data_IF_227015187873
#
_entry.id   IF_227015187873
#
_cell.length_a   1.000
_cell.length_b   1.000
_cell.length_c   1.000
_cell.angle_alpha   90.00
_cell.angle_beta   90.00
_cell.angle_gamma   90.00
#
_symmetry.space_group_name_H-M   'P 1'
#
loop_
_entity.id
_entity.type
_entity.pdbx_description
1 polymer ?
#
# COMPACT_ATOMS: atom_id res chain seq x y z
N UNK A 1 -20.62 -6.02 2.51
CA UNK A 1 -20.21 -6.95 1.80
C UNK A 1 -19.63 -6.24 0.64
N UNK A 2 -18.23 -6.76 0.41
CA UNK A 2 -17.60 -5.60 -0.33
C UNK A 2 -17.76 -6.01 -1.34
N UNK A 3 -18.83 -4.97 -2.35
CA UNK A 3 -19.20 -5.62 -3.92
C UNK A 3 -18.34 -5.40 -5.04
N UNK A 4 -17.73 -6.40 -5.64
CA UNK A 4 -16.90 -6.56 -6.35
C UNK A 4 -16.80 -5.69 -7.29
N UNK A 5 -15.81 -4.92 -7.31
CA UNK A 5 -14.94 -3.57 -8.17
C UNK A 5 -14.68 -4.02 -9.31
N UNK A 6 -14.90 -5.14 -9.63
CA UNK A 6 -14.59 -5.78 -11.42
C UNK A 6 -15.69 -5.54 -11.83
N UNK A 7 -17.03 -5.52 -11.91
CA UNK A 7 -17.96 -4.97 -12.40
C UNK A 7 -18.33 -3.13 -12.43
N UNK A 8 -18.89 -2.90 -13.21
CA UNK A 8 -19.45 -1.68 -13.03
C UNK A 8 -20.67 -1.40 -12.11
N UNK A 9 -20.56 -0.55 -11.23
CA UNK A 9 -21.81 -0.45 -9.96
C UNK A 9 -22.76 0.09 -10.43
N UNK A 10 -22.92 1.13 -11.85
CA UNK A 10 -23.85 1.93 -12.20
C UNK A 10 -24.60 0.95 -12.96
N UNK A 11 -23.78 0.06 -14.29
CA UNK A 11 -25.04 -0.66 -14.73
C UNK A 11 -25.08 -1.92 -14.13
N UNK A 12 -24.55 -2.42 -12.93
CA UNK A 12 -25.16 -3.23 -12.07
C UNK A 12 -26.53 -3.14 -11.42
N UNK A 13 -26.73 -2.03 -11.31
CA UNK A 13 -27.98 -1.41 -10.54
C UNK A 13 -28.47 -0.69 -11.84
N UNK A 14 -28.20 -1.18 -12.96
CA UNK A 14 -29.52 -1.52 -14.28
C UNK A 14 -29.59 -2.98 -14.76
N UNK A 15 -29.31 -3.71 -13.91
CA UNK A 15 -29.00 -5.10 -14.05
C UNK A 15 -28.41 -5.74 -15.35
N UNK A 16 -27.83 -4.59 -15.65
CA UNK A 16 -26.43 -4.48 -16.87
C UNK A 16 -24.86 -5.51 -16.23
N UNK A 17 -24.32 -6.62 -16.44
CA UNK A 17 -22.67 -6.69 -16.52
C UNK A 17 -22.26 -6.47 -16.94
N UNK A 18 -20.80 -5.04 -16.71
CA UNK A 18 -20.31 -4.78 -17.10
C UNK A 18 -18.75 -4.75 -16.36
N UNK A 19 -17.64 -5.01 -17.06
CA UNK A 19 -16.52 -5.13 -16.41
C UNK A 19 -16.68 -3.30 -16.21
N UNK A 20 -15.83 -3.44 -15.09
CA UNK A 20 -14.75 -1.95 -14.79
C UNK A 20 -13.52 -1.99 -15.79
N UNK A 21 -13.02 -0.82 -15.96
CA UNK A 21 -12.05 -0.23 -15.83
C UNK A 21 -11.21 0.43 -15.31
N UNK A 22 -11.99 1.26 -14.44
CA UNK A 22 -11.60 2.40 -13.66
C UNK A 22 -12.41 1.96 -12.08
N UNK A 23 -11.62 2.64 -10.80
CA UNK A 23 -12.37 2.31 -9.74
C UNK A 23 -12.67 4.09 -9.05
N UNK A 24 -13.45 4.36 -8.78
CA UNK A 24 -13.22 6.00 -8.15
C UNK A 24 -13.49 5.91 -6.40
N UNK A 25 -12.53 6.44 -5.97
CA UNK A 25 -11.85 6.17 -4.80
C UNK A 25 -13.00 6.88 -3.69
N UNK A 26 -13.65 8.04 -4.06
CA UNK A 26 -14.42 8.72 -3.49
C UNK A 26 -16.13 7.86 -3.57
N UNK A 27 -16.75 7.30 -4.64
CA UNK A 27 -17.63 6.49 -4.52
C UNK A 27 -17.68 5.53 -4.31
N UNK A 28 -16.57 4.98 -4.31
CA UNK A 28 -15.75 3.43 -4.11
C UNK A 28 -16.82 2.55 -4.80
N UNK A 29 -16.83 2.93 -5.99
CA UNK A 29 -17.48 2.21 -7.08
C UNK A 29 -16.36 1.70 -8.17
N UNK A 30 -16.50 0.53 -8.69
CA UNK A 30 -16.28 0.41 -10.30
C UNK A 30 -16.43 0.89 -11.25
N UNK A 31 -16.21 1.68 -12.46
CA UNK A 31 -17.10 1.92 -13.27
C UNK A 31 -16.30 1.43 -14.83
N UNK A 32 -17.36 1.30 -15.78
CA UNK A 32 -16.84 0.88 -17.17
C UNK A 32 -16.74 2.34 -18.32
N UNK A 33 -15.82 1.99 -19.51
CA UNK A 33 -15.47 3.36 -20.20
C UNK A 33 -16.81 4.43 -20.09
N UNK A 34 -17.77 3.88 -20.24
CA UNK A 34 -19.36 5.03 -20.68
C UNK A 34 -19.49 5.16 -19.21
N UNK A 35 -19.56 4.76 -18.28
CA UNK A 35 -20.18 5.50 -17.25
C UNK A 35 -18.94 6.07 -16.90
N UNK A 36 -17.52 5.74 -16.47
CA UNK A 36 -16.44 7.13 -16.15
C UNK A 36 -16.75 8.09 -16.99
N UNK A 37 -17.31 8.06 -18.24
CA UNK A 37 -17.08 8.98 -19.09
C UNK A 37 -18.19 10.37 -18.87
N UNK A 38 -19.31 9.78 -18.37
CA UNK A 38 -20.26 9.98 -17.58
C UNK A 38 -20.00 10.79 -16.50
N UNK A 39 -19.22 10.39 -15.79
CA UNK A 39 -18.57 10.37 -13.95
C UNK A 39 -18.00 11.46 -14.11
N UNK A 40 -16.58 11.67 -15.73
CA UNK A 40 -15.87 12.98 -15.63
C UNK A 40 -16.84 14.24 -15.95
N UNK A 41 -17.89 14.01 -16.72
CA UNK A 41 -18.70 14.88 -17.17
C UNK A 41 -19.56 15.52 -15.83
N UNK A 42 -20.30 15.45 -14.82
CA UNK A 42 -21.30 15.56 -14.10
C UNK A 42 -20.12 16.08 -13.34
N UNK A 43 -21.24 17.25 -12.67
CA UNK A 43 -20.57 18.22 -11.70
C UNK A 43 -20.55 18.43 -10.52
N UNK A 44 -21.38 16.79 -10.30
CA UNK A 44 -20.90 16.15 -8.88
C UNK A 44 -20.04 15.06 -8.48
N UNK A 45 -19.04 14.60 -9.64
CA UNK A 45 -18.57 13.73 -9.53
C UNK A 45 -16.98 14.15 -10.56
N UNK A 46 -17.22 14.72 -11.08
CA UNK A 46 -16.03 15.59 -12.35
C UNK A 46 -14.31 15.30 -11.64
N UNK A 47 -14.34 15.89 -10.16
CA UNK A 47 -13.22 16.27 -9.81
C UNK A 47 -13.05 15.14 -8.87
N UNK A 48 -13.53 13.61 -8.97
CA UNK A 48 -13.16 12.64 -8.05
C UNK A 48 -11.73 11.98 -8.85
N UNK A 49 -11.33 11.34 -7.64
CA UNK A 49 -9.86 10.62 -8.28
C UNK A 49 -10.89 9.00 -8.72
N UNK A 50 -10.08 9.06 -9.98
CA UNK A 50 -10.39 7.50 -10.63
C UNK A 50 -8.66 6.84 -10.83
N UNK A 51 -8.61 5.51 -10.29
CA UNK A 51 -7.83 4.49 -10.45
C UNK A 51 -8.03 3.28 -11.58
N UNK A 52 -7.38 3.39 -12.41
CA UNK A 52 -7.65 1.81 -13.49
C UNK A 52 -7.56 0.59 -12.76
N UNK A 53 -8.00 -0.04 -12.68
CA UNK A 53 -8.20 -1.69 -13.25
C UNK A 53 -6.58 -2.16 -13.08
N UNK A 54 -5.53 -2.08 -13.98
CA UNK A 54 -4.68 -2.83 -13.67
C UNK A 54 -3.48 -1.92 -12.88
N UNK A 55 -4.16 -0.64 -12.07
CA UNK A 55 -3.05 0.10 -10.90
C UNK A 55 -3.58 -0.95 -9.84
N UNK A 56 -4.80 -0.75 -9.33
CA UNK A 56 -5.43 -1.02 -7.90
C UNK A 56 -5.49 -2.33 -7.66
N UNK A 57 -5.58 -3.28 -8.75
CA UNK A 57 -5.32 -4.55 -8.56
C UNK A 57 -3.68 -4.94 -8.06
N UNK A 58 -3.04 -3.94 -7.91
CA UNK A 58 -1.43 -4.32 -7.54
C UNK A 58 -1.57 -3.99 -5.86
N UNK A 59 -2.31 -3.07 -5.61
CA UNK A 59 -2.39 -2.34 -4.69
C UNK A 59 -2.74 -3.96 -3.38
N UNK A 60 -2.34 -3.87 -1.96
CA UNK A 60 -2.45 -5.05 -0.93
C UNK A 60 -4.25 -4.52 -0.94
N UNK A 61 -4.74 -5.39 -0.67
CA UNK A 61 -6.54 -5.36 -0.03
C UNK A 61 -6.98 -4.49 0.95
N UNK A 62 -5.65 -4.59 1.93
CA UNK A 62 -5.79 -3.36 3.18
C UNK A 62 -6.11 -1.89 2.74
N UNK A 63 -5.17 -1.98 2.19
CA UNK A 63 -4.94 -0.29 1.33
C UNK A 63 -6.65 -0.15 0.66
N UNK A 64 -7.08 -1.01 0.11
CA UNK A 64 -8.25 -0.76 -0.56
C UNK A 64 -9.49 -0.93 0.12
N UNK A 65 -9.42 -1.00 1.35
CA UNK A 65 -10.03 -1.33 2.59
C UNK A 65 -10.72 0.15 3.63
N UNK A 66 -9.13 0.98 2.82
CA UNK A 66 -8.67 2.25 4.14
C UNK A 66 -9.97 3.06 3.75
N UNK A 67 -10.71 2.99 5.10
CA UNK A 67 -11.87 4.33 4.80
C UNK A 67 -11.29 5.69 4.96
N UNK A 68 -11.91 6.35 3.85
CA UNK A 68 -11.79 7.85 3.72
C UNK A 68 -12.46 8.49 4.82
N UNK A 69 -13.49 8.02 5.35
CA UNK A 69 -14.40 8.40 6.17
C UNK A 69 -14.56 8.18 7.52
N UNK A 70 -14.78 8.85 8.73
CA UNK A 70 -14.57 8.75 9.83
C UNK A 70 -16.17 8.26 10.47
N UNK A 71 -15.74 7.21 10.90
CA UNK A 71 -16.23 5.59 11.66
C UNK A 71 -17.28 6.44 12.45
N UNK A 72 -17.40 7.04 13.06
CA UNK A 72 -18.47 7.69 14.17
C UNK A 72 -18.97 8.28 13.83
N UNK A 73 -18.83 9.95 12.56
CA UNK A 73 -19.74 11.05 12.07
C UNK A 73 -19.41 11.06 10.53
N UNK A 74 -19.03 9.99 9.89
CA UNK A 74 -19.53 9.25 8.56
C UNK A 74 -18.69 11.36 7.48
N UNK A 75 -17.99 11.45 8.25
CA UNK A 75 -17.41 12.87 7.50
C UNK A 75 -16.37 12.43 6.98
N UNK A 76 -15.79 13.12 6.03
CA UNK A 76 -14.16 13.08 5.42
C UNK A 76 -13.41 13.66 6.46
N UNK A 77 -12.02 12.24 6.87
CA UNK A 77 -11.08 12.68 7.12
C UNK A 77 -10.08 14.12 6.78
N UNK A 78 -9.79 15.45 7.39
CA UNK A 78 -9.31 16.36 6.41
C UNK A 78 -8.05 16.61 7.77
N UNK A 79 -8.17 16.23 8.58
CA UNK A 79 -7.42 16.66 9.96
C UNK A 79 -6.81 15.36 10.33
N UNK A 80 -5.11 15.13 10.71
CA UNK A 80 -4.37 14.28 11.71
C UNK A 80 -3.64 15.24 13.15
N UNK A 81 -4.41 14.38 14.10
CA UNK A 81 -3.79 14.76 15.34
C UNK A 81 -2.45 14.11 15.51
N UNK A 82 -1.69 14.83 16.01
CA UNK A 82 -0.07 14.32 16.16
C UNK A 82 -0.16 13.36 17.01
N UNK A 83 -0.87 14.10 18.70
CA UNK A 83 -1.12 13.59 20.20
C UNK A 83 -1.46 11.99 20.14
N UNK A 84 -2.44 12.01 19.40
CA UNK A 84 -3.05 10.45 19.36
C UNK A 84 -2.70 9.46 18.17
N UNK A 85 -2.01 10.34 17.13
CA UNK A 85 -1.43 9.59 16.03
C UNK A 85 -2.61 9.12 15.15
N UNK A 86 -4.10 9.56 14.99
CA UNK A 86 -5.04 9.45 14.55
C UNK A 86 -5.81 10.27 13.28
N UNK A 87 -6.68 9.73 12.63
CA UNK A 87 -6.71 10.77 11.77
C UNK A 87 -8.74 11.32 11.66
N UNK A 88 -8.52 12.92 12.01
CA UNK A 88 -10.13 13.54 12.35
C UNK A 88 -10.77 13.80 10.96
N UNK A 89 -12.19 13.99 11.49
CA UNK A 89 -12.95 14.85 10.99
C UNK A 89 -13.15 16.46 11.69
N UNK A 90 -13.54 17.27 11.05
CA UNK A 90 -14.21 18.61 11.44
C UNK A 90 -14.67 18.06 12.77
N UNK A 91 -15.48 17.13 13.38
CA UNK A 91 -16.64 16.62 14.45
C UNK A 91 -15.62 16.56 15.49
N UNK A 92 -14.71 15.56 15.35
CA UNK A 92 -13.73 14.70 16.40
C UNK A 92 -13.21 15.96 17.01
N UNK A 93 -12.59 16.63 15.85
CA UNK A 93 -11.64 17.66 16.24
C UNK A 93 -12.88 18.71 17.72
N UNK A 94 -13.63 18.91 17.29
CA UNK A 94 -14.40 19.66 18.59
C UNK A 94 -14.90 18.90 19.82
N UNK A 95 -15.05 17.47 19.43
CA UNK A 95 -15.50 16.76 20.82
C UNK A 95 -14.90 16.21 21.23
N UNK A 96 -14.21 15.45 20.89
CA UNK A 96 -12.72 13.87 21.07
C UNK A 96 -11.41 14.47 21.57
N UNK A 97 -10.74 15.89 20.58
CA UNK A 97 -9.66 16.41 20.18
C UNK A 97 -9.56 17.83 20.66
N UNK A 98 -10.50 18.37 21.04
CA UNK A 98 -10.58 20.09 21.72
C UNK A 98 -9.75 20.26 22.29
N UNK A 99 -9.06 19.75 22.85
CA UNK A 99 -7.90 20.06 23.97
C UNK A 99 -6.65 19.66 23.40
N UNK A 100 -6.78 19.00 21.82
CA UNK A 100 -5.22 18.77 21.69
C UNK A 100 -4.90 20.01 20.84
N UNK A 101 -3.29 20.38 20.94
CA UNK A 101 -2.81 21.20 20.17
C UNK A 101 -1.95 21.32 18.84
N UNK A 102 -1.67 20.04 18.74
CA UNK A 102 -0.36 19.58 17.53
C UNK A 102 -1.49 18.69 16.29
N UNK A 103 -2.37 19.73 16.25
CA UNK A 103 -3.77 19.01 14.84
C UNK A 103 -2.95 20.03 13.88
N UNK A 104 -3.45 19.07 12.59
CA UNK A 104 -2.44 19.27 11.21
C UNK A 104 -3.02 19.30 10.41
N UNK A 105 -3.11 19.87 8.94
CA UNK A 105 -4.32 19.30 7.99
C UNK A 105 -3.48 18.04 7.37
N UNK A 106 -4.32 16.92 6.68
CA UNK A 106 -3.75 16.06 6.97
C UNK A 106 -3.58 15.67 5.20
N UNK A 107 -3.76 16.94 4.27
CA UNK A 107 -3.19 17.19 2.70
C UNK A 107 -1.32 17.58 3.03
N UNK A 108 -1.31 18.12 4.38
CA UNK A 108 -0.13 18.91 4.70
C UNK A 108 0.95 17.74 4.86
N UNK A 109 0.48 16.94 5.86
CA UNK A 109 1.08 15.31 6.13
C UNK A 109 1.12 14.83 5.07
N UNK A 110 0.49 14.97 4.09
CA UNK A 110 0.75 13.46 2.89
C UNK A 110 1.67 14.09 1.79
N UNK A 111 1.40 15.57 1.94
CA UNK A 111 2.15 16.71 1.16
C UNK A 111 4.07 15.93 1.64
N UNK A 112 4.07 16.25 3.38
CA UNK A 112 5.59 15.95 3.50
C UNK A 112 5.73 14.53 3.61
N UNK A 113 4.80 13.79 3.88
CA UNK A 113 5.15 12.49 3.09
C UNK A 113 5.26 11.85 1.92
N UNK A 114 5.00 12.47 1.15
CA UNK A 114 5.20 12.52 -0.45
C UNK A 114 6.93 12.75 -0.70
N UNK A 115 6.94 13.89 0.10
CA UNK A 115 8.23 14.34 -0.48
C UNK A 115 9.35 14.15 0.37
N UNK A 116 9.04 13.70 1.53
CA UNK A 116 10.08 12.75 2.26
C UNK A 116 11.32 11.80 1.98
N UNK A 117 12.40 12.31 1.76
CA UNK A 117 13.48 11.12 1.72
C UNK A 117 13.61 9.70 2.17
N UNK A 118 12.04 9.09 3.12
CA UNK A 118 12.52 7.92 4.11
C UNK A 118 11.62 6.96 3.55
N UNK A 119 11.15 7.20 2.03
CA UNK A 119 11.00 6.22 1.24
C UNK A 119 12.45 5.43 0.28
N UNK A 120 13.02 6.96 -0.25
CA UNK A 120 13.73 6.38 -0.82
C UNK A 120 15.18 5.63 0.47
N UNK A 121 15.35 6.79 1.28
CA UNK A 121 16.64 5.82 2.36
C UNK A 121 16.16 4.45 2.61
N UNK A 122 14.46 3.97 2.92
CA UNK A 122 14.26 2.35 3.28
C UNK A 122 14.73 1.62 1.96
N UNK A 123 14.33 2.12 0.43
CA UNK A 123 14.58 0.97 -0.62
C UNK A 123 16.25 1.03 -0.40
N UNK A 124 16.93 2.47 0.25
CA UNK A 124 18.44 2.06 -0.54
C UNK A 124 18.74 1.31 1.00
N UNK A 125 17.96 1.19 1.69
CA UNK A 125 18.33 0.42 2.72
C UNK A 125 18.04 -1.71 2.93
N UNK A 126 17.13 -1.45 1.94
CA UNK A 126 16.42 -2.66 1.33
C UNK A 126 17.67 -3.48 0.41
N UNK A 127 18.44 -2.17 -0.40
CA UNK A 127 19.13 -2.82 -1.32
C UNK A 127 20.34 -3.39 -0.95
N UNK A 128 21.01 -2.51 0.36
CA UNK A 128 22.11 -3.04 0.97
C UNK A 128 22.32 -4.36 1.98
N UNK A 129 21.08 -4.19 2.88
CA UNK A 129 20.57 -5.65 3.17
C UNK A 129 20.69 -6.32 1.91
N UNK A 130 19.92 -6.82 1.12
CA UNK A 130 20.26 -7.59 -0.13
C UNK A 130 21.32 -8.11 -0.69
N UNK A 131 22.21 -6.86 -0.88
CA UNK A 131 23.73 -7.04 -1.23
C UNK A 131 24.70 -8.11 0.02
N UNK A 132 24.46 -7.75 0.85
CA UNK A 132 25.36 -8.14 2.10
C UNK A 132 24.29 -9.46 2.09
N UNK A 133 22.88 -10.13 2.57
CA UNK A 133 22.75 -11.21 2.32
C UNK A 133 23.69 -12.07 1.21
N UNK A 134 23.69 -11.44 -0.07
CA UNK A 134 24.41 -12.18 -1.42
C UNK A 134 25.73 -12.71 -0.43
N UNK A 135 26.68 -11.70 -0.80
CA UNK A 135 27.77 -12.05 -0.05
C UNK A 135 27.90 -12.92 1.19
N UNK A 136 26.89 -12.86 2.14
CA UNK A 136 27.48 -14.08 3.09
C UNK A 136 26.71 -15.11 2.70
N UNK A 137 25.89 -15.48 1.72
CA UNK A 137 25.73 -16.39 1.17
C UNK A 137 27.01 -16.92 0.32
N UNK A 138 27.31 -16.19 -0.73
CA UNK A 138 28.24 -16.72 -1.41
C UNK A 138 30.14 -17.24 -0.52
N UNK A 139 29.82 -16.16 0.69
CA UNK A 139 31.05 -16.54 1.29
C UNK A 139 30.83 -18.12 2.21
N UNK A 140 29.55 -18.19 2.48
CA UNK A 140 29.29 -19.69 2.89
C UNK A 140 29.10 -21.32 2.17
N UNK A 141 29.27 -20.73 1.00
CA UNK A 141 29.43 -21.50 -0.38
C UNK A 141 30.28 -22.13 -0.49
N UNK A 142 31.12 -20.67 -0.17
CA UNK A 142 32.91 -21.38 -0.40
C UNK A 142 33.65 -21.77 0.77
N UNK A 143 33.13 -21.61 1.89
CA UNK A 143 33.67 -22.17 2.85
C UNK A 143 33.13 -23.73 3.22
N UNK A 144 31.66 -23.94 2.40
CA UNK A 144 31.13 -25.08 2.03
C UNK A 144 32.18 -26.16 1.41
N UNK A 145 32.79 -25.49 0.67
CA UNK A 145 33.43 -26.50 -0.92
C UNK A 145 34.82 -26.48 0.00
N UNK A 146 35.55 -25.91 0.73
CA UNK A 146 36.71 -25.67 0.93
C UNK A 146 36.71 -26.87 2.08
N UNK A 147 35.99 -26.81 3.19
CA UNK A 147 35.48 -27.91 4.22
C UNK A 147 35.19 -29.54 3.22
N UNK A 148 34.53 -29.28 2.45
CA UNK A 148 34.08 -30.43 1.77
C UNK A 148 35.50 -31.10 1.29
N UNK A 149 36.49 -30.12 0.46
CA UNK A 149 37.59 -30.49 -0.12
C UNK A 149 38.86 -31.19 1.21
N UNK A 150 38.78 -30.65 2.43
CA UNK A 150 39.48 -30.70 3.71
C UNK A 150 39.12 -32.16 4.06
N UNK A 151 37.90 -32.26 4.32
CA UNK A 151 37.50 -33.54 5.06
C UNK A 151 37.86 -34.73 3.78
N UNK A 152 37.56 -34.86 2.38
CA UNK A 152 37.98 -35.71 1.60
C UNK A 152 39.63 -36.15 1.63
N UNK A 153 40.21 -34.88 1.95
CA UNK A 153 41.98 -35.32 1.94
C UNK A 153 42.13 -35.92 3.87
N UNK A 154 41.34 -35.61 4.24
CA UNK A 154 42.14 -36.32 5.53
C UNK A 154 41.04 -37.85 5.99
N UNK A 155 39.99 -37.71 5.19
CA UNK A 155 39.38 -39.53 4.81
C UNK A 155 40.48 -40.32 3.53
N UNK A 156 40.43 -39.82 3.31
CA UNK A 156 41.83 -40.58 2.14
C UNK A 156 43.04 -40.69 3.05
N UNK A 157 43.83 -39.89 3.76
CA UNK A 157 44.72 -40.12 4.72
C UNK A 157 44.56 -41.30 5.42
N UNK A 158 43.34 -41.67 6.25
CA UNK A 158 42.97 -42.25 7.45
C UNK A 158 43.07 -43.55 6.73
N UNK A 159 42.32 -44.17 5.09
CA UNK A 159 42.23 -45.29 4.53
C UNK A 159 43.86 -45.95 3.69
N UNK A 160 44.81 -44.85 3.62
CA UNK A 160 46.13 -45.42 3.60
C UNK A 160 46.71 -45.95 5.06
N UNK A 161 46.37 -45.60 6.20
CA UNK A 161 47.04 -46.27 7.35
C UNK A 161 46.66 -47.18 8.11
N UNK A 162 45.52 -47.91 7.44
CA UNK A 162 44.98 -49.15 8.01
C UNK A 162 45.54 -50.31 6.73
#
# INVERSE_FOLDING_TARGET
>A
MAESRDLCGVCTLRHVSKSSIVWCTECDEGLCTECQEHHSLSKSSRNHVTLPVTEYQKLPSDVLNISQYCKIHNEKYIIYCKKHESLCCSDCIVESHNECRDIVKLAEVIKNAKSSNAFYEMEQTLVEVLENIKKIRENRQDNLKTLSKEKAIIEGKIEYTE
#
